data_IF_311812185057
#
_entry.id   IF_311812185057
#
_cell.length_a   1.000
_cell.length_b   1.000
_cell.length_c   1.000
_cell.angle_alpha   90.00
_cell.angle_beta   90.00
_cell.angle_gamma   90.00
#
_symmetry.space_group_name_H-M   'P 1'
#
loop_
_entity.id
_entity.type
_entity.pdbx_description
1 polymer ?
#
# COMPACT_ATOMS: atom_id res chain seq x y z
N UNK A 1 65.98 168.12 -37.95
CA UNK A 1 65.00 168.12 -37.15
C UNK A 1 63.85 167.19 -37.12
N UNK A 2 63.74 166.86 -36.30
CA UNK A 2 61.74 165.53 -36.74
C UNK A 2 62.17 164.33 -37.40
N UNK A 3 61.89 162.93 -36.95
CA UNK A 3 61.96 162.07 -35.68
C UNK A 3 60.90 161.36 -35.80
N UNK A 4 61.44 159.82 -35.33
CA UNK A 4 61.25 158.94 -35.18
C UNK A 4 60.12 158.24 -36.08
N UNK A 5 60.28 156.60 -36.25
CA UNK A 5 59.55 155.54 -37.16
C UNK A 5 59.76 154.22 -37.05
N UNK A 6 60.86 154.16 -35.87
CA UNK A 6 60.99 152.44 -36.33
C UNK A 6 60.35 151.56 -34.71
N UNK A 7 60.15 152.50 -33.30
CA UNK A 7 58.77 152.40 -32.40
C UNK A 7 57.74 151.28 -33.10
N UNK A 8 57.07 151.83 -34.10
CA UNK A 8 55.37 151.51 -34.47
C UNK A 8 55.85 150.50 -35.05
N UNK A 9 56.73 149.69 -36.03
CA UNK A 9 56.82 148.82 -36.67
C UNK A 9 57.25 147.46 -35.61
N UNK A 10 58.06 147.78 -34.72
CA UNK A 10 58.92 147.12 -33.94
C UNK A 10 57.52 146.32 -32.95
N UNK A 11 56.39 147.17 -32.41
CA UNK A 11 55.15 146.81 -31.68
C UNK A 11 54.50 146.18 -32.62
N UNK A 12 54.43 146.62 -33.74
CA UNK A 12 53.30 145.88 -35.17
C UNK A 12 53.61 144.22 -35.14
N UNK A 13 55.14 143.88 -35.23
CA UNK A 13 55.58 143.19 -35.16
C UNK A 13 55.89 141.95 -34.17
N UNK A 14 55.72 142.36 -33.12
CA UNK A 14 55.92 141.86 -31.64
C UNK A 14 54.10 141.36 -31.26
N UNK A 15 52.95 142.20 -32.04
CA UNK A 15 51.47 141.60 -31.71
C UNK A 15 51.23 140.57 -32.58
N UNK A 16 52.38 140.51 -33.80
CA UNK A 16 52.40 139.45 -34.92
C UNK A 16 52.61 138.37 -34.62
N UNK A 17 53.88 138.12 -33.74
CA UNK A 17 54.50 137.10 -33.38
C UNK A 17 53.84 136.54 -31.86
N UNK A 18 53.55 137.79 -30.98
CA UNK A 18 52.30 137.45 -29.84
C UNK A 18 50.78 136.94 -30.25
N UNK A 19 50.44 137.14 -31.13
CA UNK A 19 49.47 136.39 -31.81
C UNK A 19 49.58 135.02 -32.60
N UNK A 20 50.83 134.87 -33.02
CA UNK A 20 50.98 133.52 -33.94
C UNK A 20 51.58 132.87 -32.91
N UNK A 21 52.08 133.11 -31.92
CA UNK A 21 52.54 132.33 -30.15
C UNK A 21 51.09 132.02 -29.54
N UNK A 22 50.38 132.83 -29.80
CA UNK A 22 49.16 133.12 -28.73
C UNK A 22 48.27 131.60 -29.41
N UNK A 23 48.42 131.70 -30.75
CA UNK A 23 46.86 130.36 -31.73
C UNK A 23 48.07 129.24 -31.71
N UNK A 24 49.51 129.65 -31.30
CA UNK A 24 49.88 127.80 -31.21
C UNK A 24 49.83 127.49 -30.21
N UNK A 25 50.02 128.30 -28.87
CA UNK A 25 49.87 127.90 -27.60
C UNK A 25 48.52 127.26 -27.13
N UNK A 26 47.21 127.83 -28.05
CA UNK A 26 45.97 127.80 -27.54
C UNK A 26 45.96 126.27 -28.15
N UNK A 27 45.96 125.69 -29.79
CA UNK A 27 46.13 124.58 -30.50
C UNK A 27 46.95 123.54 -30.24
N UNK A 28 48.36 123.77 -29.52
CA UNK A 28 48.83 122.83 -28.62
C UNK A 28 48.39 122.34 -27.39
N UNK A 29 47.32 123.59 -26.44
CA UNK A 29 46.83 122.83 -25.16
C UNK A 29 45.45 122.20 -25.51
N UNK A 30 44.77 122.23 -26.83
CA UNK A 30 44.04 121.61 -27.40
C UNK A 30 43.97 120.80 -28.07
N UNK A 31 44.97 120.39 -28.49
CA UNK A 31 45.84 119.07 -28.95
C UNK A 31 46.48 117.66 -27.82
N UNK A 32 46.83 118.38 -26.83
CA UNK A 32 47.26 118.00 -25.38
C UNK A 32 46.01 117.38 -24.58
N UNK A 33 44.71 118.52 -24.73
CA UNK A 33 43.92 117.73 -23.88
C UNK A 33 43.14 116.89 -24.58
N UNK A 34 42.97 116.77 -25.88
CA UNK A 34 42.54 115.93 -26.67
C UNK A 34 42.99 114.38 -26.47
N UNK A 35 44.33 114.81 -26.43
CA UNK A 35 45.16 113.59 -26.25
C UNK A 35 44.81 113.14 -24.85
N UNK A 36 44.72 113.77 -23.88
CA UNK A 36 44.71 113.30 -22.40
C UNK A 36 42.96 112.91 -22.50
N UNK A 37 42.33 113.30 -23.14
CA UNK A 37 41.13 112.83 -23.64
C UNK A 37 40.98 111.42 -24.10
N UNK A 38 41.62 110.91 -24.99
CA UNK A 38 41.85 109.93 -25.87
C UNK A 38 42.92 108.69 -24.31
N UNK A 39 43.66 109.20 -23.79
CA UNK A 39 44.37 108.41 -22.78
C UNK A 39 43.66 108.09 -21.68
N UNK A 40 42.26 108.85 -21.75
CA UNK A 40 41.42 108.50 -20.52
C UNK A 40 40.43 107.42 -21.30
N UNK A 41 39.86 107.77 -22.29
CA UNK A 41 39.37 106.72 -22.69
C UNK A 41 39.83 105.34 -23.09
N UNK A 42 41.34 105.02 -23.60
CA UNK A 42 42.33 104.03 -23.77
C UNK A 42 42.05 103.08 -22.52
N UNK A 43 42.08 104.21 -21.34
CA UNK A 43 42.20 103.90 -19.79
C UNK A 43 41.23 103.09 -19.37
N UNK A 44 40.02 103.78 -19.68
CA UNK A 44 38.42 103.53 -19.30
C UNK A 44 38.27 102.19 -20.13
N UNK A 45 38.85 101.80 -21.47
CA UNK A 45 38.72 101.06 -22.36
C UNK A 45 39.16 99.54 -22.04
N UNK A 46 40.46 99.83 -21.10
CA UNK A 46 41.46 99.08 -20.88
C UNK A 46 40.97 98.50 -19.48
N UNK A 47 40.36 99.41 -18.60
CA UNK A 47 39.62 98.70 -17.40
C UNK A 47 38.98 97.98 -17.54
N UNK A 48 37.63 98.68 -18.72
CA UNK A 48 36.56 97.25 -18.78
C UNK A 48 37.09 95.82 -19.37
N UNK A 49 38.10 95.90 -20.23
CA UNK A 49 38.68 94.73 -21.03
C UNK A 49 39.25 93.90 -19.82
N UNK A 50 39.65 94.62 -18.89
CA UNK A 50 40.60 94.08 -18.04
C UNK A 50 39.36 93.39 -16.98
N UNK A 51 38.19 94.38 -16.36
CA UNK A 51 37.03 93.94 -15.75
C UNK A 51 36.51 92.02 -16.71
N UNK A 52 36.34 92.63 -17.72
CA UNK A 52 35.63 91.27 -18.90
C UNK A 52 36.63 89.90 -18.19
N UNK A 53 38.13 90.41 -18.27
CA UNK A 53 38.65 88.99 -18.54
C UNK A 53 38.88 88.72 -16.61
N UNK A 54 38.60 89.85 -15.93
CA UNK A 54 38.43 88.95 -14.31
C UNK A 54 37.15 88.05 -14.70
N UNK A 55 36.10 88.97 -14.78
CA UNK A 55 34.98 87.85 -14.77
C UNK A 55 34.96 86.44 -15.56
N UNK A 56 35.36 86.55 -17.10
CA UNK A 56 35.54 85.37 -17.85
C UNK A 56 36.29 84.36 -16.75
N UNK A 57 37.73 84.78 -16.47
CA UNK A 57 38.86 83.30 -15.80
C UNK A 57 37.97 83.20 -14.31
N UNK A 58 37.21 84.56 -13.74
CA UNK A 58 36.37 83.98 -12.24
C UNK A 58 35.34 82.50 -13.08
N UNK A 59 34.28 83.05 -13.68
CA UNK A 59 33.91 82.23 -14.36
C UNK A 59 33.63 80.83 -14.75
N UNK A 60 35.51 80.93 -15.38
CA UNK A 60 35.85 79.58 -16.14
C UNK A 60 36.06 78.72 -14.48
N UNK A 61 36.83 79.68 -13.84
CA UNK A 61 37.24 78.96 -11.95
C UNK A 61 35.79 78.19 -11.92
N UNK A 62 35.24 79.46 -11.68
CA UNK A 62 33.49 78.59 -10.95
C UNK A 62 33.38 77.46 -11.95
N UNK A 63 33.46 77.67 -12.91
CA UNK A 63 32.88 76.36 -13.91
C UNK A 63 33.74 75.33 -13.64
N UNK A 64 34.89 75.00 -13.49
CA UNK A 64 36.02 74.34 -13.35
C UNK A 64 35.55 73.33 -12.01
N UNK A 65 35.31 74.68 -11.17
CA UNK A 65 35.04 73.83 -9.58
C UNK A 65 34.09 73.05 -9.48
N UNK A 66 32.67 73.33 -10.04
CA UNK A 66 31.58 72.93 -10.06
C UNK A 66 31.44 71.80 -10.98
N UNK A 67 32.51 71.64 -12.09
CA UNK A 67 32.37 70.46 -13.15
C UNK A 67 33.13 69.19 -12.04
N UNK A 68 34.49 69.33 -11.21
CA UNK A 68 35.32 69.06 -10.59
C UNK A 68 34.42 68.03 -9.99
N UNK A 69 33.19 69.12 -8.79
CA UNK A 69 32.40 68.86 -7.60
C UNK A 69 31.72 67.75 -7.93
N UNK A 70 30.68 68.06 -9.39
CA UNK A 70 30.13 66.95 -10.15
C UNK A 70 30.70 65.95 -10.31
N UNK A 71 32.10 65.87 -11.15
CA UNK A 71 32.78 64.62 -11.18
C UNK A 71 32.81 63.76 -9.82
N UNK A 72 33.31 64.33 -8.95
CA UNK A 72 32.92 63.47 -7.66
C UNK A 72 31.95 63.16 -7.28
N UNK A 73 30.83 64.08 -6.94
CA UNK A 73 29.96 63.32 -6.86
C UNK A 73 29.19 62.06 -7.77
N UNK A 74 29.52 61.89 -8.73
CA UNK A 74 29.06 60.59 -10.05
C UNK A 74 30.16 59.54 -9.32
N UNK A 75 31.58 59.86 -9.36
CA UNK A 75 32.18 59.28 -8.89
C UNK A 75 31.83 58.07 -7.55
N UNK A 76 31.49 59.03 -6.24
CA UNK A 76 31.15 58.44 -4.88
C UNK A 76 29.14 57.68 -5.50
N UNK A 77 28.63 58.44 -6.01
CA UNK A 77 27.32 57.46 -6.56
C UNK A 77 27.85 56.05 -7.27
N UNK A 78 28.43 56.02 -7.94
CA UNK A 78 29.13 54.82 -9.39
C UNK A 78 29.51 53.90 -8.09
N UNK A 79 30.95 54.02 -6.94
CA UNK A 79 30.91 53.72 -5.78
C UNK A 79 30.30 52.63 -5.01
N UNK A 80 29.30 53.84 -4.64
CA UNK A 80 27.77 52.99 -4.07
C UNK A 80 26.78 52.46 -4.56
N UNK A 81 26.74 52.51 -5.47
CA UNK A 81 25.59 51.36 -6.77
C UNK A 81 26.48 50.21 -6.91
N UNK A 82 28.00 49.96 -7.08
CA UNK A 82 28.88 49.09 -7.04
C UNK A 82 28.82 48.12 -5.37
N UNK A 83 29.06 49.04 -4.47
CA UNK A 83 28.62 48.00 -3.12
C UNK A 83 27.55 47.60 -2.73
N UNK A 84 26.30 48.46 -3.24
CA UNK A 84 25.03 48.27 -3.01
C UNK A 84 24.76 46.34 -4.42
N UNK A 85 25.04 46.59 -4.92
CA UNK A 85 25.21 45.53 -6.11
C UNK A 85 25.97 44.33 -5.60
N UNK A 86 26.98 44.44 -5.13
CA UNK A 86 27.76 43.63 -4.85
C UNK A 86 27.27 42.78 -3.19
N UNK A 87 26.71 43.41 -2.67
CA UNK A 87 25.79 43.20 -1.43
C UNK A 87 24.24 42.73 -2.02
N UNK A 88 23.74 42.90 -2.90
CA UNK A 88 22.49 42.14 -3.08
C UNK A 88 22.90 41.24 -3.64
N UNK A 89 24.33 40.87 -4.40
CA UNK A 89 24.00 39.55 -5.29
C UNK A 89 25.28 38.63 -3.71
N UNK A 90 25.47 39.41 -3.14
CA UNK A 90 26.12 37.95 -1.88
C UNK A 90 24.55 37.92 -1.09
N UNK A 91 23.45 38.21 -0.98
CA UNK A 91 22.38 38.42 -0.33
C UNK A 91 21.69 37.07 -1.13
N UNK A 92 21.87 36.98 -2.54
CA UNK A 92 21.48 36.50 -3.47
C UNK A 92 21.56 35.33 -3.51
N UNK A 93 22.87 34.84 -3.42
CA UNK A 93 23.56 34.25 -3.13
C UNK A 93 22.98 33.23 -1.95
N UNK A 94 23.49 34.20 -1.30
CA UNK A 94 22.64 33.02 0.26
C UNK A 94 21.71 32.87 0.29
N UNK A 95 20.17 33.08 -0.18
CA UNK A 95 18.97 32.87 -0.29
C UNK A 95 19.19 31.76 -1.22
N UNK A 96 19.86 31.76 -2.27
CA UNK A 96 19.74 30.38 -3.13
C UNK A 96 20.28 29.35 -2.60
N UNK A 97 21.84 29.40 -1.90
CA UNK A 97 21.86 28.15 -1.27
C UNK A 97 21.48 28.04 0.10
N UNK A 98 20.02 28.86 0.78
CA UNK A 98 19.35 28.47 2.21
C UNK A 98 18.24 27.64 1.36
N UNK A 99 17.52 28.60 0.29
CA UNK A 99 16.74 27.59 -0.59
C UNK A 99 16.99 25.78 -0.94
N UNK A 100 18.17 25.75 -1.80
CA UNK A 100 18.69 24.49 -1.88
C UNK A 100 19.03 23.73 -0.66
N UNK A 101 19.58 24.19 0.13
CA UNK A 101 19.46 23.43 1.69
C UNK A 101 18.45 22.57 2.16
N UNK A 102 17.38 23.34 2.13
CA UNK A 102 15.96 23.27 2.73
C UNK A 102 15.27 22.42 1.46
N UNK A 103 15.10 22.25 -0.05
CA UNK A 103 14.92 21.81 -0.29
C UNK A 103 15.55 20.51 -0.16
N UNK A 104 16.79 20.09 -0.08
CA UNK A 104 17.39 18.71 -0.07
C UNK A 104 17.19 18.36 1.26
N UNK A 105 17.07 18.96 2.38
CA UNK A 105 16.41 18.74 3.25
C UNK A 105 14.96 18.28 3.08
N UNK A 106 14.35 18.80 2.72
CA UNK A 106 12.81 18.50 2.32
C UNK A 106 12.72 17.18 1.77
N UNK A 107 13.55 16.78 0.96
CA UNK A 107 13.67 15.72 -0.06
C UNK A 107 14.27 14.17 0.93
N UNK A 108 15.00 14.54 1.50
CA UNK A 108 15.69 13.39 2.78
C UNK A 108 14.47 13.03 3.35
N UNK A 109 13.66 13.96 4.07
CA UNK A 109 12.62 13.73 4.76
C UNK A 109 11.41 12.75 4.30
N UNK A 110 11.04 13.37 2.56
CA UNK A 110 10.09 12.44 2.07
C UNK A 110 10.60 11.22 1.77
N UNK A 111 11.54 11.11 1.50
CA UNK A 111 12.71 9.58 1.35
C UNK A 111 12.77 8.80 2.44
N UNK A 112 12.92 9.34 3.74
CA UNK A 112 12.53 8.24 4.90
C UNK A 112 11.40 8.14 5.38
N UNK A 113 9.84 9.21 5.09
CA UNK A 113 9.14 8.87 5.30
C UNK A 113 8.12 7.83 4.16
N UNK A 114 9.17 7.65 3.02
CA UNK A 114 8.65 6.76 1.74
C UNK A 114 9.35 5.18 2.37
N UNK A 115 10.17 5.12 3.08
CA UNK A 115 10.76 4.00 3.68
C UNK A 115 10.17 3.48 4.45
N UNK A 116 9.84 4.50 5.40
CA UNK A 116 9.36 4.37 6.62
C UNK A 116 8.20 3.48 6.60
N UNK A 117 7.40 4.12 5.54
CA UNK A 117 5.73 3.42 5.20
C UNK A 117 5.81 2.24 4.24
N UNK A 118 6.95 2.17 3.23
CA UNK A 118 7.32 0.74 2.73
C UNK A 118 7.38 -0.46 3.86
N UNK A 119 8.34 0.02 4.32
CA UNK A 119 8.56 -1.03 6.00
C UNK A 119 7.91 -1.27 6.73
N UNK A 120 6.75 -0.67 7.08
CA UNK A 120 5.24 -1.06 7.33
C UNK A 120 4.12 -1.78 6.75
N UNK A 121 4.35 -1.73 5.50
CA UNK A 121 3.67 -2.41 4.65
C UNK A 121 4.27 -3.77 4.56
N UNK A 122 5.68 -3.68 4.33
CA UNK A 122 6.36 -5.00 4.32
C UNK A 122 5.93 -5.90 5.17
N UNK A 123 6.26 -5.18 6.85
CA UNK A 123 5.93 -5.91 8.20
C UNK A 123 4.24 -6.33 8.19
N UNK A 124 3.50 -5.43 7.31
CA UNK A 124 1.69 -6.35 7.27
C UNK A 124 1.55 -7.27 6.83
N UNK A 125 2.38 -7.03 5.51
CA UNK A 125 2.66 -8.31 4.50
C UNK A 125 2.92 -9.70 4.97
N UNK A 126 4.28 -9.88 5.73
CA UNK A 126 4.68 -10.88 6.95
C UNK A 126 4.16 -11.34 7.33
N UNK A 127 3.44 -10.41 8.12
CA UNK A 127 2.30 -10.73 9.37
C UNK A 127 1.18 -11.15 8.97
N UNK A 128 0.44 -11.01 7.23
CA UNK A 128 -0.57 -11.32 6.76
C UNK A 128 -0.08 -12.79 6.29
N UNK A 129 0.94 -12.77 5.28
CA UNK A 129 1.49 -14.82 5.15
C UNK A 129 1.29 -15.28 6.00
N UNK A 130 1.84 -15.13 7.29
CA UNK A 130 2.06 -15.96 8.65
C UNK A 130 1.12 -16.80 8.68
N UNK A 131 -0.04 -15.56 8.95
CA UNK A 131 -1.41 -15.66 9.82
C UNK A 131 -2.43 -16.65 8.31
N UNK A 132 -1.95 -16.79 7.31
CA UNK A 132 -2.87 -17.36 5.96
C UNK A 132 -1.70 -18.85 5.98
N UNK A 133 -0.95 -19.20 6.23
CA UNK A 133 0.25 -19.85 6.84
C UNK A 133 -0.64 -21.23 8.05
N UNK A 134 -0.43 -20.28 9.33
CA UNK A 134 -1.68 -20.82 10.04
C UNK A 134 -2.88 -21.65 9.87
N UNK A 135 -3.76 -20.69 9.09
CA UNK A 135 -4.96 -20.85 8.51
C UNK A 135 -4.94 -22.11 7.76
N UNK A 136 -4.17 -22.03 6.75
CA UNK A 136 -3.52 -23.62 6.00
C UNK A 136 -3.43 -24.73 7.02
N UNK A 137 -2.77 -24.46 7.81
CA UNK A 137 -2.40 -26.48 8.46
C UNK A 137 -3.17 -26.42 9.21
N UNK A 138 -3.96 -25.45 10.20
CA UNK A 138 -4.82 -25.85 10.80
C UNK A 138 -6.74 -26.28 9.79
N UNK A 139 -6.75 -26.35 9.14
CA UNK A 139 -7.47 -26.16 7.53
C UNK A 139 -6.97 -27.80 7.31
N UNK A 140 -6.14 -28.49 7.37
CA UNK A 140 -5.07 -29.72 6.84
C UNK A 140 -5.57 -30.38 8.25
N UNK A 141 -4.99 -29.91 9.44
CA UNK A 141 -5.41 -30.70 10.39
C UNK A 141 -6.77 -31.34 10.69
N UNK A 142 -7.61 -29.91 10.70
CA UNK A 142 -9.39 -30.19 10.69
C UNK A 142 -9.74 -31.06 9.98
N UNK A 143 -9.13 -31.21 8.54
CA UNK A 143 -9.39 -32.63 7.35
C UNK A 143 -9.19 -33.61 7.88
N UNK A 144 -7.80 -34.18 8.47
CA UNK A 144 -7.84 -35.15 8.83
C UNK A 144 -8.35 -35.73 9.52
N UNK A 145 -8.69 -34.65 10.77
CA UNK A 145 -9.79 -34.72 11.83
C UNK A 145 -11.44 -36.03 11.67
N UNK A 146 -12.02 -34.78 10.29
CA UNK A 146 -12.89 -34.98 9.71
C UNK A 146 -13.02 -36.38 9.11
N UNK A 147 -11.84 -36.71 8.34
CA UNK A 147 -11.42 -38.03 7.31
C UNK A 147 -11.48 -38.99 8.47
N UNK A 148 -10.60 -39.03 10.05
CA UNK A 148 -10.48 -39.85 11.08
C UNK A 148 -12.02 -40.25 11.58
N UNK A 149 -12.89 -38.91 11.62
CA UNK A 149 -14.19 -39.77 12.40
C UNK A 149 -15.32 -40.01 11.51
N UNK A 150 -15.01 -40.04 9.56
CA UNK A 150 -15.83 -40.49 8.84
C UNK A 150 -15.07 -42.06 8.68
N UNK A 151 -14.26 -42.55 8.62
CA UNK A 151 -13.40 -43.85 8.98
C UNK A 151 -13.94 -44.36 10.34
N UNK A 152 -14.08 -43.78 11.40
CA UNK A 152 -15.02 -44.32 12.41
C UNK A 152 -15.94 -44.60 12.60
N UNK A 153 -17.14 -43.81 11.89
CA UNK A 153 -18.40 -43.78 11.59
C UNK A 153 -18.54 -44.79 10.94
N UNK A 154 -18.11 -45.20 9.65
CA UNK A 154 -18.13 -46.38 8.90
C UNK A 154 -17.95 -47.83 9.63
N UNK A 155 -16.52 -47.42 10.25
CA UNK A 155 -16.05 -48.89 11.12
C UNK A 155 -17.85 -49.03 12.37
N UNK A 156 -18.18 -48.23 12.53
CA UNK A 156 -19.36 -48.11 13.85
C UNK A 156 -20.07 -49.12 13.05
N UNK A 157 -20.82 -48.09 11.99
CA UNK A 157 -21.76 -49.02 11.06
C UNK A 157 -21.68 -50.41 10.86
N UNK A 158 -20.71 -50.65 9.91
CA UNK A 158 -20.46 -52.28 9.71
C UNK A 158 -20.59 -53.19 11.34
N UNK A 159 -19.95 -52.39 12.48
CA UNK A 159 -19.83 -53.57 13.86
C UNK A 159 -21.73 -53.18 13.92
N UNK A 160 -22.11 -52.04 13.60
CA UNK A 160 -23.96 -51.95 14.08
C UNK A 160 -24.33 -53.27 13.14
N UNK A 161 -24.38 -53.15 11.71
CA UNK A 161 -24.99 -53.99 11.05
C UNK A 161 -24.54 -55.38 11.48
N UNK A 162 -23.34 -55.95 11.51
CA UNK A 162 -22.59 -57.21 12.04
C UNK A 162 -23.63 -57.36 13.61
N UNK A 163 -23.84 -56.88 14.67
CA UNK A 163 -23.56 -56.83 15.93
C UNK A 163 -25.37 -56.55 15.78
N UNK A 164 -26.17 -56.26 14.97
CA UNK A 164 -27.74 -55.78 15.13
C UNK A 164 -28.06 -56.71 15.36
N UNK A 165 -29.48 -56.83 16.32
CA UNK A 165 -30.31 -57.54 17.03
C UNK A 165 -30.89 -58.80 15.66
N UNK A 166 -31.41 -58.24 14.51
CA UNK A 166 -31.98 -58.50 13.38
C UNK A 166 -30.70 -59.63 12.92
N UNK A 167 -29.34 -59.07 12.63
CA UNK A 167 -28.13 -59.97 12.44
C UNK A 167 -27.99 -61.11 13.30
N UNK A 168 -28.02 -61.19 14.30
CA UNK A 168 -27.47 -62.35 15.60
C UNK A 168 -28.52 -63.00 15.47
N UNK A 169 -30.20 -62.55 15.57
CA UNK A 169 -31.02 -63.46 14.96
C UNK A 169 -31.18 -64.38 13.89
N UNK A 170 -30.73 -63.70 12.35
CA UNK A 170 -30.85 -64.42 11.37
C UNK A 170 -29.73 -65.53 11.04
N UNK A 171 -28.32 -65.37 12.10
CA UNK A 171 -27.46 -66.35 12.46
C UNK A 171 -28.34 -67.09 13.23
N UNK A 172 -28.73 -66.83 14.19
CA UNK A 172 -28.92 -67.88 15.45
C UNK A 172 -30.34 -69.19 14.11
N UNK A 173 -31.12 -68.05 13.56
CA UNK A 173 -31.93 -69.14 13.21
C UNK A 173 -31.52 -69.81 11.93
N UNK A 174 -30.48 -69.73 11.28
CA UNK A 174 -29.56 -70.20 10.12
C UNK A 174 -28.39 -71.66 10.21
N UNK A 175 -28.16 -71.07 12.27
CA UNK A 175 -27.82 -72.66 12.92
C UNK A 175 -28.54 -73.42 13.03
N UNK A 176 -30.10 -73.09 13.02
CA UNK A 176 -30.95 -73.72 13.99
C UNK A 176 -31.72 -74.75 12.97
N UNK A 177 -31.91 -73.80 11.57
CA UNK A 177 -32.41 -74.91 10.31
C UNK A 177 -31.44 -75.74 9.73
N UNK A 178 -29.65 -75.39 10.17
CA UNK A 178 -28.66 -76.75 9.38
C UNK A 178 -29.30 -77.68 10.44
N UNK A 179 -29.07 -77.53 11.59
CA UNK A 179 -30.07 -78.66 12.71
C UNK A 179 -31.11 -79.60 12.23
N UNK A 180 -31.84 -79.03 11.77
CA UNK A 180 -32.82 -79.00 11.96
C UNK A 180 -32.57 -80.30 10.44
N UNK A 181 -32.18 -79.56 9.66
CA UNK A 181 -31.71 -80.95 8.13
C UNK A 181 -31.22 -81.91 8.82
N UNK A 182 -29.94 -81.77 9.12
CA UNK A 182 -29.15 -83.00 9.49
C UNK A 182 -30.53 -83.98 10.94
N UNK A 183 -31.42 -83.77 11.81
CA UNK A 183 -32.82 -83.87 12.14
C UNK A 183 -33.62 -84.89 11.29
N UNK A 184 -33.78 -83.82 10.31
CA UNK A 184 -34.61 -84.43 8.83
C UNK A 184 -33.66 -85.65 8.47
N UNK A 185 -32.71 -85.75 8.16
CA UNK A 185 -31.63 -86.60 7.29
C UNK A 185 -31.62 -87.96 8.67
N UNK A 186 -31.22 -87.75 9.86
CA UNK A 186 -31.46 -88.83 10.56
C UNK A 186 -33.01 -89.56 10.35
N UNK A 187 -34.35 -88.90 10.72
CA UNK A 187 -35.69 -89.23 10.42
C UNK A 187 -35.43 -89.97 9.80
N UNK A 188 -35.33 -89.42 8.19
CA UNK A 188 -35.72 -90.16 6.89
C UNK A 188 -34.81 -91.83 6.92
N UNK A 189 -33.42 -92.05 7.41
CA UNK A 189 -32.80 -93.19 7.56
C UNK A 189 -33.45 -94.07 8.34
N UNK A 190 -34.35 -93.66 9.63
CA UNK A 190 -35.17 -94.71 10.41
C UNK A 190 -36.17 -95.46 9.78
N UNK A 191 -36.31 -95.12 8.53
CA UNK A 191 -37.37 -95.77 7.63
C UNK A 191 -38.49 -95.75 8.41
N UNK A 192 -39.64 -95.42 9.27
CA UNK A 192 -40.67 -95.55 10.03
C UNK A 192 -41.60 -94.54 9.89
N UNK A 193 -42.91 -95.08 10.01
CA UNK A 193 -43.96 -94.47 9.91
C UNK A 193 -44.52 -93.72 10.93
N UNK A 194 -44.24 -92.67 11.45
CA UNK A 194 -44.99 -92.72 13.01
C UNK A 194 -46.47 -92.54 12.90
N UNK A 195 -47.24 -92.40 11.89
CA UNK A 195 -48.71 -92.86 11.51
C UNK A 195 -49.08 -93.96 11.78
N UNK A 196 -48.19 -95.29 11.56
CA UNK A 196 -48.55 -96.92 11.35
C UNK A 196 -47.43 -97.17 12.23
N UNK A 197 -48.19 -98.04 12.97
CA UNK A 197 -47.06 -98.46 14.20
C UNK A 197 -47.41 -99.98 14.09
N UNK A 198 -46.25 -100.52 13.87
CA UNK A 198 -45.62 -102.29 13.81
C UNK A 198 -45.43 -102.55 15.16
N UNK A 199 -46.24 -102.72 16.40
CA UNK A 199 -46.02 -103.51 17.88
C UNK A 199 -45.21 -104.62 17.98
N UNK A 200 -44.87 -105.60 16.65
CA UNK A 200 -44.91 -106.76 16.49
C UNK A 200 -43.44 -106.67 16.49
N UNK A 201 -42.98 -106.21 15.25
CA UNK A 201 -41.42 -106.01 15.43
C UNK A 201 -41.03 -105.18 15.82
N UNK A 202 -39.49 -105.57 16.76
CA UNK A 202 -38.99 -105.36 18.16
C UNK A 202 -37.88 -104.21 17.52
N UNK A 203 -37.26 -104.28 16.24
CA UNK A 203 -36.67 -103.89 16.06
C UNK A 203 -37.59 -101.91 15.23
N UNK A 204 -38.37 -102.67 14.81
CA UNK A 204 -39.14 -101.23 14.08
C UNK A 204 -39.88 -100.34 15.56
N UNK A 205 -40.32 -100.90 15.91
CA UNK A 205 -40.69 -100.51 17.66
C UNK A 205 -39.79 -99.17 18.12
N UNK A 206 -38.46 -99.71 18.15
CA UNK A 206 -36.99 -99.48 18.62
C UNK A 206 -37.03 -97.69 17.81
N UNK A 207 -36.55 -98.05 16.55
CA UNK A 207 -36.55 -97.08 15.32
C UNK A 207 -37.92 -96.05 15.29
N UNK A 208 -38.90 -96.73 15.61
CA UNK A 208 -40.30 -95.71 15.25
C UNK A 208 -39.87 -94.94 16.90
N UNK A 209 -39.47 -95.31 18.08
CA UNK A 209 -39.21 -94.08 19.19
C UNK A 209 -38.13 -93.27 19.66
N UNK A 210 -37.44 -93.55 18.61
CA UNK A 210 -35.92 -93.07 18.36
C UNK A 210 -36.48 -91.68 16.88
N UNK A 211 -37.27 -91.80 15.97
CA UNK A 211 -38.07 -90.81 14.81
C UNK A 211 -38.97 -90.02 16.00
N UNK A 212 -39.65 -90.68 16.79
CA UNK A 212 -40.38 -89.84 17.32
C UNK A 212 -39.88 -88.83 18.81
N UNK A 213 -38.54 -88.90 19.05
CA UNK A 213 -38.09 -87.94 19.96
C UNK A 213 -37.38 -86.95 19.03
N UNK A 214 -36.96 -87.33 17.82
CA UNK A 214 -35.90 -86.72 16.29
C UNK A 214 -37.22 -85.83 15.66
N UNK A 215 -38.51 -86.20 15.76
CA UNK A 215 -39.57 -85.45 15.45
C UNK A 215 -39.68 -84.03 16.92
N UNK A 216 -39.78 -84.75 17.70
CA UNK A 216 -40.29 -83.81 18.90
C UNK A 216 -38.68 -82.55 19.40
N UNK A 217 -37.66 -83.05 18.79
CA UNK A 217 -36.63 -82.42 19.14
C UNK A 217 -36.59 -81.19 17.58
N UNK A 218 -37.13 -81.65 16.34
CA UNK A 218 -37.14 -80.90 15.53
C UNK A 218 -37.99 -79.51 15.74
N UNK A 219 -39.22 -79.63 16.43
CA UNK A 219 -40.09 -79.25 16.99
C UNK A 219 -39.45 -78.54 17.91
N UNK A 220 -38.74 -78.81 18.80
CA UNK A 220 -38.50 -78.38 19.91
C UNK A 220 -37.45 -76.86 19.63
N UNK A 221 -36.30 -77.57 18.45
CA UNK A 221 -35.37 -76.45 17.75
C UNK A 221 -36.08 -75.11 16.98
N UNK A 222 -37.01 -75.60 16.55
CA UNK A 222 -38.25 -74.76 15.34
C UNK A 222 -38.92 -73.85 16.26
N UNK A 223 -39.05 -74.36 17.36
CA UNK A 223 -39.61 -73.41 18.17
C UNK A 223 -39.06 -71.97 18.97
N UNK A 224 -37.48 -72.87 19.38
CA UNK A 224 -36.60 -72.08 20.06
C UNK A 224 -36.35 -70.53 19.13
N UNK A 225 -36.35 -70.92 18.10
CA UNK A 225 -35.67 -69.86 17.02
C UNK A 225 -36.23 -69.45 16.16
N UNK A 226 -38.28 -69.34 16.41
CA UNK A 226 -39.32 -68.73 15.81
C UNK A 226 -39.45 -69.35 14.16
N UNK A 227 -38.98 -70.61 13.88
CA UNK A 227 -38.90 -71.31 12.53
C UNK A 227 -40.41 -72.11 13.12
N UNK A 228 -41.20 -72.18 13.72
CA UNK A 228 -42.32 -72.89 13.78
C UNK A 228 -43.29 -73.06 12.83
N UNK A 229 -43.52 -71.97 12.06
CA UNK A 229 -44.34 -71.90 10.97
C UNK A 229 -43.48 -72.57 10.05
N UNK A 230 -41.87 -72.50 9.39
CA UNK A 230 -41.79 -73.04 8.61
C UNK A 230 -41.92 -74.59 8.51
N UNK A 231 -41.23 -75.11 9.43
CA UNK A 231 -40.96 -76.43 10.02
C UNK A 231 -42.64 -77.21 10.30
N UNK A 232 -43.74 -76.19 10.79
CA UNK A 232 -44.66 -77.04 11.07
C UNK A 232 -45.76 -78.08 9.84
N UNK A 233 -45.57 -77.92 8.77
CA UNK A 233 -45.99 -79.32 7.93
C UNK A 233 -45.34 -80.36 8.06
N UNK A 234 -43.62 -80.18 8.05
CA UNK A 234 -43.46 -81.34 8.64
C UNK A 234 -43.27 -82.12 9.92
N UNK A 235 -43.47 -81.22 11.44
CA UNK A 235 -43.66 -81.76 11.94
C UNK A 235 -45.19 -82.45 12.42
N UNK A 236 -46.35 -81.75 11.50
CA UNK A 236 -47.98 -82.35 11.83
C UNK A 236 -47.80 -83.76 10.88
N UNK A 237 -46.79 -83.82 9.95
CA UNK A 237 -47.08 -85.08 8.55
C UNK A 237 -46.39 -86.50 9.72
N UNK A 238 -45.23 -85.95 10.44
CA UNK A 238 -44.40 -87.41 11.11
C UNK A 238 -44.61 -86.92 12.71
N UNK A 239 -46.03 -86.45 12.83
CA UNK A 239 -45.54 -86.79 14.60
C UNK A 239 -47.38 -88.24 14.42
N UNK A 240 -46.76 -88.43 15.60
CA UNK A 240 -48.05 -90.00 15.98
C UNK A 240 -49.23 -88.84 16.13
N UNK A 241 -50.37 -89.92 15.30
CA UNK A 241 -51.50 -89.91 16.05
C UNK A 241 -51.81 -90.66 17.02
N UNK A 242 -52.92 -89.61 17.46
CA UNK A 242 -53.01 -90.30 18.58
C UNK A 242 -54.19 -91.48 18.61
N UNK A 243 -54.42 -92.29 18.37
CA UNK A 243 -55.18 -93.63 18.33
C UNK A 243 -55.72 -94.17 19.81
N UNK A 244 -57.05 -94.68 19.41
CA UNK A 244 -57.34 -95.30 20.71
C UNK A 244 -57.23 -96.83 21.32
N UNK A 245 -57.12 -97.38 22.40
CA UNK A 245 -56.63 -98.34 23.11
C UNK A 245 -56.66 -99.92 22.63
N UNK A 246 -56.89 -99.96 21.28
CA UNK A 246 -56.73 -101.02 20.86
C UNK A 246 -55.17 -101.76 20.02
N UNK A 247 -54.79 -100.69 19.99
CA UNK A 247 -53.53 -100.36 19.15
C UNK A 247 -52.08 -101.23 19.64
N UNK A 248 -51.97 -102.40 19.45
CA UNK A 248 -50.75 -103.03 20.23
C UNK A 248 -50.98 -104.91 20.53
N UNK A 249 -51.98 -105.31 20.16
CA UNK A 249 -52.25 -106.94 20.66
C UNK A 249 -51.38 -107.63 19.23
N UNK A 250 -49.79 -107.46 19.64
CA UNK A 250 -49.29 -108.79 18.72
C UNK A 250 -50.06 -110.14 19.02
N UNK A 251 -50.69 -110.44 18.06
CA UNK A 251 -51.46 -111.83 18.24
C UNK A 251 -50.92 -112.88 18.35
N UNK A 252 -50.22 -113.40 19.03
CA UNK A 252 -49.41 -114.62 19.24
C UNK A 252 -49.84 -115.60 18.34
N UNK A 253 -49.00 -115.55 17.48
CA UNK A 253 -49.98 -117.22 16.68
C UNK A 253 -49.70 -118.03 17.69
N UNK A 254 -50.63 -119.04 17.63
CA UNK A 254 -51.08 -119.80 18.40
C UNK A 254 -50.40 -120.76 17.33
N UNK A 255 -49.30 -121.29 17.10
CA UNK A 255 -48.65 -122.54 17.06
C UNK A 255 -49.27 -124.32 17.86
N UNK A 256 -50.68 -124.23 17.28
CA UNK A 256 -51.46 -125.50 17.35
C UNK A 256 -51.97 -126.10 16.02
N UNK A 257 -51.98 -127.09 15.96
CA UNK A 257 -52.46 -127.86 15.30
C UNK A 257 -51.88 -127.64 13.63
#
# INVERSE_FOLDING_TARGET
MAASTPLKYLIAVLFVVLSLCGTALVYVNDQYNDLLAKQDFINKERDKLHELQIDFEKQNADSKVAFTQKKQELEKLQQHLKLEREKLESEKKAYESDIKQTLQESLAVKELQLRAQQAANDEKTIKLEEALAEVQDKKSELKREIDSYNEKALAFQSLYAEYSAVAIEAKAQAVAEQEIFVQMREFSKLGVNLRHQDWCDKDYTRRYYQAEGIVAQINSIARANGLSNKYSSFVLQNTRRIYNSSDGVCQSEKSQG
#
